data_IF_907625100841
#
_entry.id   IF_907625100841
#
_cell.length_a   1.000
_cell.length_b   1.000
_cell.length_c   1.000
_cell.angle_alpha   90.00
_cell.angle_beta   90.00
_cell.angle_gamma   90.00
#
_symmetry.space_group_name_H-M   'P 1'
#
loop_
_entity.id
_entity.type
_entity.pdbx_description
1 polymer ?
#
# COMPACT_ATOMS: atom_id res chain seq x y z
N UNK A 1 14.55 -11.49 32.07
CA UNK A 1 14.47 -10.51 31.11
C UNK A 1 13.63 -11.13 29.50
N UNK A 2 12.84 -11.05 29.40
CA UNK A 2 12.35 -11.75 28.10
C UNK A 2 13.49 -11.21 26.81
N UNK A 3 13.31 -12.56 26.14
CA UNK A 3 14.94 -12.08 24.82
C UNK A 3 14.21 -11.00 23.98
N UNK A 4 15.07 -9.93 23.74
CA UNK A 4 14.65 -9.25 22.76
C UNK A 4 14.27 -9.03 21.36
N UNK A 5 13.15 -9.22 20.44
CA UNK A 5 12.74 -9.17 19.13
C UNK A 5 12.91 -8.25 18.42
N UNK A 6 13.73 -8.38 17.35
CA UNK A 6 13.96 -7.34 16.14
C UNK A 6 13.06 -8.17 15.08
N UNK A 7 12.02 -6.89 14.71
CA UNK A 7 11.39 -7.19 13.67
C UNK A 7 11.02 -5.97 12.86
N UNK A 8 11.25 -6.93 11.30
CA UNK A 8 10.86 -5.95 10.09
C UNK A 8 9.32 -5.71 9.42
N UNK A 9 8.98 -4.62 9.97
CA UNK A 9 7.52 -4.58 8.57
C UNK A 9 8.09 -4.34 7.41
N UNK A 10 8.35 -5.37 6.41
CA UNK A 10 8.10 -5.29 4.80
C UNK A 10 6.63 -5.20 4.00
N UNK A 11 6.45 -3.73 3.54
CA UNK A 11 5.29 -3.27 3.12
C UNK A 11 4.87 -2.87 2.01
N UNK A 12 3.86 -3.56 1.16
CA UNK A 12 3.19 -3.03 -0.11
C UNK A 12 3.35 -2.08 0.02
N UNK A 13 3.59 -0.68 -1.14
CA UNK A 13 2.58 0.60 -1.25
C UNK A 13 3.03 0.76 -2.70
N UNK A 14 2.71 -0.68 -3.10
CA UNK A 14 3.12 -0.29 -4.55
C UNK A 14 1.62 0.73 -4.98
N UNK A 15 1.55 0.41 -6.49
CA UNK A 15 0.59 0.91 -6.95
C UNK A 15 -0.89 0.63 -6.92
N UNK A 16 -1.12 -0.86 -6.83
CA UNK A 16 -2.20 -1.83 -6.35
C UNK A 16 -2.84 -2.04 -5.11
N UNK A 17 -2.03 -0.81 -4.34
CA UNK A 17 -2.37 -0.38 -2.79
C UNK A 17 -3.85 0.80 -2.73
N UNK A 18 -4.24 0.96 -4.18
CA UNK A 18 -5.08 1.81 -4.11
C UNK A 18 -6.22 0.90 -4.95
N UNK A 19 -6.17 0.45 -5.45
CA UNK A 19 -7.17 -0.53 -6.75
C UNK A 19 -8.66 -0.44 -6.32
N UNK A 20 -8.80 -0.93 -4.77
CA UNK A 20 -10.04 -0.98 -4.59
C UNK A 20 -11.06 0.11 -4.29
N UNK A 21 -10.12 1.15 -4.19
CA UNK A 21 -10.82 2.65 -4.36
C UNK A 21 -10.79 3.26 -5.57
N UNK A 22 -10.34 2.73 -6.70
CA UNK A 22 -10.62 3.05 -7.97
C UNK A 22 -11.70 2.69 -8.57
N UNK A 23 -12.21 3.49 -9.66
CA UNK A 23 -14.09 2.88 -10.51
C UNK A 23 -13.77 1.38 -11.17
N UNK A 24 -12.35 1.53 -11.71
CA UNK A 24 -12.22 -0.26 -12.35
C UNK A 24 -12.49 -1.41 -10.90
N UNK A 25 -13.12 -0.63 -9.96
CA UNK A 25 -13.29 -1.75 -8.63
C UNK A 25 -14.80 -1.86 -8.22
N UNK A 26 -15.67 -1.45 -9.26
CA UNK A 26 -17.06 -1.21 -9.23
C UNK A 26 -17.71 -2.49 -9.42
N UNK A 27 -16.99 -3.29 -10.61
CA UNK A 27 -17.44 -4.48 -10.54
C UNK A 27 -17.57 -5.80 -9.60
N UNK A 28 -16.18 -5.22 -8.94
CA UNK A 28 -15.70 -6.23 -7.75
C UNK A 28 -16.85 -5.91 -6.36
N UNK A 29 -16.56 -4.96 -6.06
CA UNK A 29 -17.05 -4.14 -4.91
C UNK A 29 -18.45 -3.67 -4.71
N UNK A 30 -19.24 -3.34 -5.63
CA UNK A 30 -20.40 -2.42 -6.08
C UNK A 30 -19.83 -1.17 -6.22
N UNK A 31 -20.76 -0.19 -7.06
CA UNK A 31 -20.82 1.60 -7.26
C UNK A 31 -20.78 2.37 -5.98
N UNK A 32 -22.03 1.71 -5.19
CA UNK A 32 -21.87 2.42 -4.02
C UNK A 32 -20.72 2.82 -3.09
N UNK A 33 -19.84 1.62 -2.87
CA UNK A 33 -18.67 1.29 -2.02
C UNK A 33 -17.57 1.97 -2.81
N UNK A 34 -17.49 1.88 -3.61
CA UNK A 34 -16.23 2.93 -4.42
C UNK A 34 -16.77 4.32 -4.81
N UNK A 35 -17.48 4.39 -5.15
CA UNK A 35 -18.00 5.71 -5.35
C UNK A 35 -18.01 6.72 -3.71
N UNK A 36 -18.99 5.79 -2.78
CA UNK A 36 -19.04 6.81 -1.42
C UNK A 36 -16.95 6.50 -1.14
N UNK A 37 -15.74 6.03 -0.79
CA UNK A 37 -15.10 5.76 -0.22
C UNK A 37 -14.17 7.02 -1.70
N UNK A 38 -14.48 7.14 -2.95
CA UNK A 38 -14.03 8.14 -3.74
C UNK A 38 -14.36 9.54 -3.05
N UNK A 39 -15.71 9.80 -2.45
CA UNK A 39 -16.34 11.16 -1.85
C UNK A 39 -15.47 11.25 -0.69
N UNK A 40 -15.48 10.30 0.12
CA UNK A 40 -14.22 10.68 1.50
C UNK A 40 -12.91 11.18 1.13
N UNK A 41 -12.42 10.06 0.00
CA UNK A 41 -10.62 10.78 -0.35
C UNK A 41 -11.49 12.41 -0.63
N UNK A 42 -12.55 12.86 -1.44
CA UNK A 42 -12.80 13.95 -1.73
C UNK A 42 -12.75 14.92 -0.87
N UNK A 43 -13.14 14.58 0.44
CA UNK A 43 -13.74 15.15 1.85
C UNK A 43 -12.67 15.86 2.23
N UNK A 44 -11.45 14.36 2.11
CA UNK A 44 -10.54 14.34 3.14
C UNK A 44 -9.32 15.45 2.43
N UNK A 45 -9.75 15.48 1.44
CA UNK A 45 -8.88 16.57 0.62
C UNK A 45 -9.44 18.33 0.73
N UNK A 46 -10.55 17.81 1.49
CA UNK A 46 -10.63 19.53 1.81
C UNK A 46 -11.71 19.59 1.09
N UNK A 47 -12.35 19.46 0.10
CA UNK A 47 -13.11 19.61 -1.05
C UNK A 47 -12.91 20.85 -1.82
N UNK A 48 -11.68 20.55 -2.92
CA UNK A 48 -11.03 21.30 -3.29
C UNK A 48 -11.92 21.75 -4.83
N UNK A 49 -11.96 23.09 -4.90
CA UNK A 49 -13.17 23.48 -6.02
C UNK A 49 -12.63 24.35 -6.54
N UNK A 50 -12.18 23.43 -8.66
CA UNK A 50 -11.66 23.97 -9.54
C UNK A 50 -12.73 24.35 -10.67
N UNK A 51 -13.01 25.41 -10.98
CA UNK A 51 -13.96 25.78 -12.68
C UNK A 51 -15.40 25.48 -12.00
N UNK A 52 -15.80 25.01 -12.52
CA UNK A 52 -17.72 24.24 -12.02
C UNK A 52 -17.75 22.98 -12.01
N UNK A 53 -16.54 22.43 -11.70
CA UNK A 53 -16.28 21.02 -11.52
C UNK A 53 -17.36 20.47 -10.38
N UNK A 54 -18.37 19.61 -9.79
CA UNK A 54 -19.21 18.87 -9.15
C UNK A 54 -18.74 17.74 -8.69
N UNK A 55 -18.98 16.98 -7.41
CA UNK A 55 -18.56 16.13 -6.80
C UNK A 55 -19.26 14.97 -8.21
N UNK A 56 -20.68 14.78 -8.48
CA UNK A 56 -21.38 14.45 -9.17
C UNK A 56 -21.10 14.52 -10.43
N UNK A 57 -20.52 13.96 -11.46
CA UNK A 57 -20.65 13.71 -12.15
C UNK A 57 -21.45 13.95 -13.85
N UNK A 58 -21.21 14.76 -14.76
CA UNK A 58 -21.90 15.75 -16.01
C UNK A 58 -21.16 15.12 -17.07
N UNK A 59 -21.78 14.10 -17.81
CA UNK A 59 -22.06 13.90 -19.24
C UNK A 59 -21.39 15.29 -19.86
N UNK A 60 -19.95 15.18 -20.61
CA UNK A 60 -19.73 16.43 -21.73
C UNK A 60 -19.41 15.17 -23.18
N UNK A 61 -20.61 15.37 -23.87
CA UNK A 61 -20.21 14.64 -25.28
C UNK A 61 -19.59 14.75 -26.15
N UNK A 62 -18.83 15.76 -26.53
CA UNK A 62 -17.61 16.34 -27.09
C UNK A 62 -16.30 15.91 -26.63
N UNK A 63 -15.59 15.00 -27.25
CA UNK A 63 -14.02 14.56 -27.29
C UNK A 63 -13.01 15.55 -27.73
N UNK A 64 -13.42 17.06 -27.78
CA UNK A 64 -12.72 17.57 -27.87
C UNK A 64 -12.15 18.46 -26.62
N UNK A 65 -11.04 18.07 -26.44
CA UNK A 65 -10.32 18.79 -25.01
C UNK A 65 -10.23 20.09 -24.58
N UNK A 66 -9.97 20.80 -25.59
CA UNK A 66 -10.43 22.49 -25.24
C UNK A 66 -11.77 22.76 -25.03
N UNK A 67 -12.99 22.02 -25.52
CA UNK A 67 -14.26 22.14 -25.49
C UNK A 67 -14.51 21.70 -24.28
N UNK A 68 -14.21 20.72 -23.65
CA UNK A 68 -14.73 19.88 -22.25
C UNK A 68 -14.01 20.96 -21.56
N UNK A 69 -12.55 20.97 -21.23
CA UNK A 69 -12.06 22.16 -20.44
C UNK A 69 -12.90 23.61 -20.27
N UNK A 70 -13.21 24.19 -21.49
CA UNK A 70 -14.13 25.23 -21.75
C UNK A 70 -15.54 24.94 -20.52
N UNK A 71 -16.31 23.99 -20.95
CA UNK A 71 -17.47 23.54 -20.27
C UNK A 71 -17.60 23.35 -18.71
N UNK A 72 -16.00 22.77 -18.39
CA UNK A 72 -15.83 22.79 -17.10
C UNK A 72 -15.61 23.73 -16.27
N UNK A 73 -15.25 25.00 -17.11
CA UNK A 73 -14.10 26.19 -16.56
C UNK A 73 -13.23 26.08 -16.38
N UNK A 74 -12.57 25.38 -16.73
CA UNK A 74 -11.02 24.93 -16.68
C UNK A 74 -10.17 25.84 -16.73
N UNK A 75 -10.30 26.11 -18.03
CA UNK A 75 -9.98 27.15 -18.74
C UNK A 75 -8.97 28.13 -18.07
N UNK A 76 -7.80 28.63 -17.78
CA UNK A 76 -7.17 29.84 -17.13
C UNK A 76 -6.82 29.15 -15.44
N UNK A 77 -7.52 27.82 -15.17
CA UNK A 77 -7.53 27.55 -13.90
C UNK A 77 -5.85 26.89 -13.69
N UNK A 78 -5.06 27.13 -12.56
CA UNK A 78 -4.20 26.24 -12.10
C UNK A 78 -4.22 24.66 -11.84
N UNK A 79 -3.64 24.05 -12.56
CA UNK A 79 -4.17 22.54 -12.13
C UNK A 79 -2.81 22.47 -10.47
N UNK A 80 -3.43 21.94 -9.45
CA UNK A 80 -3.43 22.14 -8.16
C UNK A 80 -1.82 21.03 -8.01
N UNK A 81 -1.11 20.19 -8.47
CA UNK A 81 -0.28 19.76 -8.15
C UNK A 81 0.73 19.07 -8.87
N UNK A 82 1.74 18.75 -8.73
CA UNK A 82 2.95 19.08 -9.36
C UNK A 82 2.76 18.36 -11.07
N UNK A 83 2.31 16.60 -10.70
CA UNK A 83 2.08 16.01 -11.59
C UNK A 83 0.80 15.65 -12.40
N UNK A 84 0.72 15.98 -13.71
CA UNK A 84 -0.70 16.08 -14.70
C UNK A 84 -0.72 17.11 -14.78
N UNK A 85 -2.41 17.46 -15.46
CA UNK A 85 -2.64 18.93 -15.72
C UNK A 85 -4.51 19.03 -16.18
N UNK A 86 -4.87 19.48 -15.99
CA UNK A 86 -6.30 19.15 -16.43
C UNK A 86 -6.72 18.64 -17.93
N UNK A 87 -5.84 18.94 -18.77
CA UNK A 87 -5.71 18.40 -20.57
C UNK A 87 -5.70 16.77 -20.26
N UNK A 88 -4.57 16.15 -19.49
CA UNK A 88 -4.39 14.84 -19.02
C UNK A 88 -5.71 14.29 -18.22
N UNK A 89 -5.97 15.25 -17.39
CA UNK A 89 -7.97 14.46 -16.72
C UNK A 89 -8.83 14.13 -17.82
N UNK A 90 -8.79 14.92 -18.72
CA UNK A 90 -9.88 15.34 -19.28
C UNK A 90 -9.52 13.69 -20.37
N UNK A 91 -8.28 13.38 -21.23
CA UNK A 91 -7.67 12.95 -21.65
C UNK A 91 -8.01 11.44 -21.16
N UNK A 92 -7.63 11.39 -19.27
CA UNK A 92 -8.04 10.08 -18.85
C UNK A 92 -9.49 9.80 -19.06
N UNK A 93 -10.46 10.64 -18.86
CA UNK A 93 -12.14 10.24 -18.64
C UNK A 93 -12.12 9.90 -20.14
N UNK A 94 -12.15 10.97 -20.71
CA UNK A 94 -12.37 10.56 -22.08
C UNK A 94 -12.52 8.67 -22.99
N UNK A 95 -10.99 8.39 -22.56
CA UNK A 95 -10.52 7.56 -23.35
C UNK A 95 -9.95 6.29 -22.50
N UNK A 96 -9.30 6.62 -21.34
CA UNK A 96 -8.84 5.78 -20.41
C UNK A 96 -9.55 4.87 -19.07
N UNK A 97 -10.35 5.78 -18.17
CA UNK A 97 -11.59 5.54 -17.49
C UNK A 97 -12.35 4.16 -18.17
N UNK A 98 -12.99 3.55 -16.95
CA UNK A 98 -13.66 2.52 -17.30
C UNK A 98 -14.73 2.90 -18.24
N UNK A 99 -15.58 2.18 -18.90
CA UNK A 99 -16.05 2.65 -19.89
C UNK A 99 -17.70 3.21 -19.10
N UNK A 100 -18.46 2.58 -17.81
CA UNK A 100 -19.15 3.10 -17.48
C UNK A 100 -18.83 4.89 -17.16
N UNK A 101 -17.88 5.23 -16.82
CA UNK A 101 -17.54 6.51 -16.38
C UNK A 101 -17.04 7.49 -17.80
N UNK A 102 -16.76 7.07 -18.97
CA UNK A 102 -16.58 7.51 -20.29
C UNK A 102 -17.09 8.78 -20.44
N UNK A 103 -16.54 10.29 -20.61
CA UNK A 103 -16.78 11.24 -20.57
C UNK A 103 -17.83 12.08 -19.50
N UNK A 104 -17.78 11.33 -18.17
CA UNK A 104 -18.72 11.74 -17.02
C UNK A 104 -17.68 12.33 -16.45
N UNK A 105 -17.35 13.58 -16.58
CA UNK A 105 -16.57 14.63 -15.73
C UNK A 105 -16.68 15.50 -14.67
N UNK A 106 -16.24 15.16 -13.49
CA UNK A 106 -16.24 15.79 -11.76
C UNK A 106 -15.35 14.87 -10.72
N UNK A 107 -15.16 15.65 -9.60
CA UNK A 107 -14.70 15.22 -8.78
C UNK A 107 -14.83 13.76 -8.65
N UNK A 108 -15.49 13.27 -8.87
CA UNK A 108 -15.58 11.55 -8.58
C UNK A 108 -14.37 10.68 -9.61
N UNK A 109 -14.30 10.92 -11.04
CA UNK A 109 -13.36 10.54 -12.35
C UNK A 109 -12.11 11.56 -11.79
N UNK A 110 -11.75 12.45 -11.10
CA UNK A 110 -10.84 13.42 -10.89
C UNK A 110 -10.34 12.64 -9.72
N UNK A 111 -10.81 12.32 -8.76
CA UNK A 111 -9.71 11.48 -7.90
C UNK A 111 -9.73 10.03 -8.27
N UNK A 112 -10.51 9.31 -9.16
CA UNK A 112 -9.88 8.17 -9.91
C UNK A 112 -8.64 8.10 -10.52
N UNK A 113 -8.56 9.52 -11.14
CA UNK A 113 -7.70 9.92 -12.01
C UNK A 113 -6.19 10.03 -11.13
N UNK A 114 -6.50 11.13 -10.00
CA UNK A 114 -4.88 11.09 -9.39
C UNK A 114 -4.72 9.57 -8.71
N UNK A 115 -5.06 8.82 -8.48
CA UNK A 115 -5.30 7.33 -8.13
C UNK A 115 -4.47 6.68 -8.88
N UNK A 116 -5.40 6.29 -10.35
CA UNK A 116 -4.81 5.54 -11.62
C UNK A 116 -3.80 5.98 -12.08
N UNK A 117 -3.36 7.52 -12.22
CA UNK A 117 -2.50 8.19 -13.37
C UNK A 117 -1.14 9.05 -12.22
N UNK A 118 -1.51 9.34 -11.17
CA UNK A 118 -0.74 10.86 -10.25
C UNK A 118 -0.68 10.07 -8.82
N UNK A 119 -0.64 8.86 -8.64
CA UNK A 119 -0.22 7.98 -7.40
C UNK A 119 0.34 8.25 -6.49
N UNK A 120 1.79 8.62 -7.87
CA UNK A 120 3.08 8.72 -6.81
C UNK A 120 3.41 10.38 -5.99
N UNK A 121 3.86 10.39 -4.66
CA UNK A 121 3.93 11.41 -3.77
C UNK A 121 4.65 12.61 -4.72
N UNK A 122 5.42 12.11 -5.69
CA UNK A 122 5.97 13.36 -6.57
C UNK A 122 4.95 13.83 -7.61
N UNK A 123 4.18 13.28 -7.60
CA UNK A 123 2.95 13.72 -8.71
C UNK A 123 1.82 14.01 -7.91
N UNK A 124 1.54 14.06 -6.70
CA UNK A 124 0.33 14.34 -6.02
C UNK A 124 0.80 14.11 -4.16
N UNK A 125 1.15 14.90 -3.59
CA UNK A 125 2.02 14.54 -2.59
C UNK A 125 0.69 14.66 -1.10
N UNK A 126 -0.44 14.97 -1.61
CA UNK A 126 -1.71 14.60 -0.34
C UNK A 126 -2.49 13.81 -0.78
N UNK A 127 -2.31 12.42 -1.30
CA UNK A 127 -3.01 11.37 -1.53
C UNK A 127 -2.84 10.52 0.20
N UNK A 128 -1.40 10.69 0.61
CA UNK A 128 -1.35 9.95 1.97
C UNK A 128 -2.17 10.21 3.05
N UNK A 129 -3.10 11.53 3.01
CA UNK A 129 -4.41 11.62 3.74
C UNK A 129 -5.30 11.42 3.70
N UNK A 130 -5.59 10.58 2.41
CA UNK A 130 -6.95 10.54 1.96
C UNK A 130 -7.05 8.53 2.22
N UNK A 131 -8.03 8.13 2.50
CA UNK A 131 -8.51 6.84 2.74
C UNK A 131 -8.94 5.76 1.45
N UNK A 132 -7.50 5.87 0.92
CA UNK A 132 -7.17 4.94 -0.38
C UNK A 132 -7.15 3.24 -0.19
N UNK A 133 -7.82 2.51 -0.50
CA UNK A 133 -7.70 1.17 -0.26
C UNK A 133 -7.15 0.28 -1.09
N UNK A 134 -6.47 -0.90 -1.04
CA UNK A 134 -6.63 -1.14 0.73
C UNK A 134 -5.51 -0.27 1.38
N UNK A 135 -4.35 0.49 1.00
CA UNK A 135 -3.20 1.04 2.01
C UNK A 135 -3.82 1.37 3.07
N UNK A 136 -4.75 2.07 3.32
CA UNK A 136 -5.66 2.58 4.44
C UNK A 136 -5.34 1.26 5.87
N UNK A 137 -6.03 0.64 5.14
CA UNK A 137 -6.64 -0.68 6.11
C UNK A 137 -5.39 -1.13 6.75
N UNK A 138 -3.85 -1.59 5.74
CA UNK A 138 -3.17 -1.60 5.90
C UNK A 138 -1.71 -0.57 7.38
N UNK A 139 -2.18 0.42 7.08
CA UNK A 139 -1.64 1.98 8.11
C UNK A 139 -2.17 1.50 9.24
N UNK A 140 -3.83 0.82 9.17
CA UNK A 140 -4.79 0.98 10.64
C UNK A 140 -4.07 -0.44 11.55
N UNK A 141 -3.96 -1.34 10.70
CA UNK A 141 -3.25 -2.89 10.86
C UNK A 141 -1.83 -2.72 11.82
N UNK A 142 -1.09 -2.07 10.87
CA UNK A 142 0.31 -1.44 11.53
C UNK A 142 0.21 -0.23 12.90
N UNK A 143 -0.59 0.32 13.08
CA UNK A 143 -0.95 0.87 13.92
C UNK A 143 -1.35 -0.02 15.47
N UNK A 144 -2.43 -0.71 15.24
CA UNK A 144 -2.86 -1.89 16.12
C UNK A 144 -1.39 -2.52 16.28
N UNK A 145 -0.56 -2.92 15.81
CA UNK A 145 0.56 -3.94 15.51
C UNK A 145 1.19 -3.19 16.55
N UNK A 146 1.99 -1.76 16.49
CA UNK A 146 2.43 -0.59 16.83
C UNK A 146 1.96 -0.81 18.56
N UNK A 147 1.19 -0.52 18.56
CA UNK A 147 0.32 -0.51 20.51
C UNK A 147 0.19 -1.54 20.72
N UNK A 148 0.04 -2.47 19.95
CA UNK A 148 0.23 -4.13 21.06
C UNK A 148 1.44 -4.41 21.78
N UNK A 149 2.57 -4.01 20.56
CA UNK A 149 3.81 -4.72 20.82
C UNK A 149 4.61 -3.35 22.53
N UNK A 150 4.07 -1.73 21.94
CA UNK A 150 4.19 -1.00 23.18
C UNK A 150 3.65 -1.68 24.54
N UNK A 151 2.18 -2.22 24.75
CA UNK A 151 2.00 -2.67 25.78
C UNK A 151 2.60 -3.56 26.53
N UNK A 152 3.21 -4.38 25.62
CA UNK A 152 3.84 -5.89 26.42
C UNK A 152 5.04 -5.78 27.11
N UNK A 153 5.54 -4.05 26.32
CA UNK A 153 7.00 -4.05 27.82
C UNK A 153 8.07 -4.82 27.38
N UNK A 154 8.07 -5.12 26.21
CA UNK A 154 9.56 -5.59 25.74
C UNK A 154 10.65 -4.99 24.91
N UNK A 155 11.68 -4.99 25.67
CA UNK A 155 12.98 -4.35 24.94
C UNK A 155 13.20 -4.63 23.58
N UNK A 156 11.89 -4.35 22.38
CA UNK A 156 11.95 -4.75 21.36
C UNK A 156 12.10 -3.98 20.36
N UNK A 157 12.56 -4.36 18.88
CA UNK A 157 12.67 -2.97 17.85
C UNK A 157 12.05 -3.33 17.06
N UNK A 158 11.73 -2.78 16.00
CA UNK A 158 10.97 -2.44 14.60
C UNK A 158 11.35 -1.92 14.01
N UNK A 159 11.74 -2.25 12.65
CA UNK A 159 12.09 -1.47 11.33
C UNK A 159 11.02 -1.55 10.30
N UNK A 160 11.39 -0.64 9.66
CA UNK A 160 10.04 -0.41 8.30
C UNK A 160 10.90 -0.47 7.19
N UNK A 161 10.46 -1.16 5.94
CA UNK A 161 11.07 -1.36 4.43
C UNK A 161 9.80 -1.39 3.52
N UNK A 162 10.32 -0.78 2.46
CA UNK A 162 8.83 -0.70 1.76
C UNK A 162 9.53 -1.51 0.31
N UNK A 163 8.92 -1.88 -0.28
CA UNK A 163 9.37 -2.95 -1.55
C UNK A 163 10.17 -2.21 -2.61
N UNK A 164 9.38 -1.02 -3.02
CA UNK A 164 10.50 -0.49 -3.88
C UNK A 164 10.50 1.02 -4.72
N UNK A 165 11.32 1.20 -5.19
CA UNK A 165 11.63 3.16 -5.67
C UNK A 165 11.95 3.06 -6.76
N UNK A 166 12.33 4.23 -7.69
CA UNK A 166 12.73 4.23 -8.51
C UNK A 166 13.81 3.61 -9.46
N UNK A 167 14.58 3.59 -8.44
CA UNK A 167 16.31 2.63 -8.50
C UNK A 167 15.81 1.48 -8.25
N UNK A 168 14.43 0.38 -8.81
CA UNK A 168 14.20 -0.66 -8.48
C UNK A 168 14.69 -1.31 -7.09
N UNK A 169 14.83 -1.06 -5.81
CA UNK A 169 15.25 -1.14 -4.96
C UNK A 169 14.41 -0.74 -3.91
N UNK A 170 14.52 -2.08 -2.80
CA UNK A 170 13.62 -1.50 -1.49
C UNK A 170 14.33 0.03 -0.70
N UNK A 171 13.27 0.30 -0.22
CA UNK A 171 13.87 1.46 0.81
C UNK A 171 13.52 1.07 2.61
N UNK A 172 14.72 0.71 2.77
CA UNK A 172 14.50 1.30 4.65
C UNK A 172 14.33 2.62 4.88
N UNK A 173 12.69 2.93 5.30
CA UNK A 173 11.98 4.15 5.60
C UNK A 173 12.26 4.09 6.99
N UNK A 174 12.74 3.32 7.59
CA UNK A 174 13.47 3.69 9.12
C UNK A 174 13.71 1.95 9.87
N UNK A 175 15.21 2.01 10.19
CA UNK A 175 15.66 1.29 10.56
C UNK A 175 15.65 0.50 11.81
N UNK A 176 15.95 -0.43 13.12
CA UNK A 176 15.20 -0.97 14.01
C UNK A 176 15.01 0.02 14.65
N UNK A 177 14.36 0.13 15.66
CA UNK A 177 14.41 1.54 16.64
C UNK A 177 13.22 0.93 17.57
N UNK A 178 12.98 1.29 18.96
CA UNK A 178 11.64 1.50 19.65
C UNK A 178 10.60 2.56 19.64
N UNK A 179 10.92 4.07 18.56
CA UNK A 179 10.39 5.14 18.92
C UNK A 179 9.26 4.37 17.58
N UNK A 180 8.36 3.62 18.28
CA UNK A 180 7.09 3.45 17.41
C UNK A 180 5.87 4.31 16.85
N UNK A 181 5.95 5.25 17.62
CA UNK A 181 5.24 6.64 17.13
C UNK A 181 5.89 7.39 16.14
N UNK A 182 7.35 7.13 15.68
CA UNK A 182 7.75 7.83 14.27
C UNK A 182 7.56 6.93 13.50
N UNK A 183 7.65 5.72 13.93
CA UNK A 183 6.94 4.30 12.55
C UNK A 183 5.66 4.37 12.16
N UNK A 184 4.81 4.42 13.23
CA UNK A 184 3.77 4.90 12.80
C UNK A 184 3.06 6.42 12.05
N UNK A 185 4.01 6.79 12.06
CA UNK A 185 3.74 8.86 12.03
C UNK A 185 4.41 8.53 10.20
N UNK A 186 5.35 7.43 10.26
CA UNK A 186 6.21 7.51 8.44
C UNK A 186 4.83 6.42 7.68
N UNK A 187 4.46 5.09 8.31
CA UNK A 187 3.43 4.35 7.50
C UNK A 187 2.34 5.30 7.62
N UNK A 188 1.68 6.31 8.61
CA UNK A 188 0.97 7.17 7.91
C UNK A 188 0.41 8.46 6.88
N UNK A 189 2.17 9.02 6.85
CA UNK A 189 2.62 10.18 5.96
C UNK A 189 3.07 8.95 4.51
N UNK A 190 2.47 8.03 4.14
CA UNK A 190 3.11 6.92 2.81
C UNK A 190 1.69 7.14 2.03
N UNK A 191 1.84 6.95 1.07
CA UNK A 191 0.56 6.73 -0.52
C UNK A 191 0.95 5.90 -1.04
N UNK A 192 -0.44 4.59 -1.77
CA UNK A 192 -0.14 3.72 -2.83
C UNK A 192 0.33 4.45 -3.49
N UNK A 193 1.74 3.59 -4.46
CA UNK A 193 2.50 3.83 -5.39
C UNK A 193 3.60 5.59 -4.82
N UNK A 194 4.04 5.29 -3.50
CA UNK A 194 4.36 6.72 -2.69
C UNK A 194 5.81 6.83 -3.52
N UNK A 195 6.95 6.00 -3.84
CA UNK A 195 7.93 6.06 -4.54
C UNK A 195 7.80 5.68 -5.83
N UNK A 196 7.19 4.57 -6.33
CA UNK A 196 7.14 3.93 -7.58
C UNK A 196 5.97 2.81 -7.87
N UNK A 197 5.41 2.48 -8.83
CA UNK A 197 3.87 2.03 -8.60
C UNK A 197 4.34 0.47 -8.45
N UNK A 198 4.95 0.07 -8.42
CA UNK A 198 5.55 -1.77 -9.02
C UNK A 198 5.65 -2.58 -7.64
N UNK A 199 5.37 -3.62 -8.06
CA UNK A 199 5.63 -4.80 -6.62
C UNK A 199 6.89 -5.37 -6.47
N UNK A 200 7.61 -5.14 -5.84
CA UNK A 200 9.29 -5.43 -6.05
C UNK A 200 9.54 -6.24 -4.55
N UNK A 201 8.63 -7.62 -4.74
CA UNK A 201 8.65 -7.79 -3.14
C UNK A 201 9.98 -8.68 -2.74
N UNK A 202 10.67 -8.61 -3.50
CA UNK A 202 12.28 -9.36 -3.06
C UNK A 202 13.34 -8.48 -2.96
N UNK A 203 12.91 -7.14 -3.59
CA UNK A 203 13.32 -6.20 -3.02
C UNK A 203 13.58 -5.37 -1.89
N UNK A 204 12.13 -5.64 -0.77
CA UNK A 204 11.74 -5.39 0.05
C UNK A 204 12.01 -6.36 1.46
N UNK A 205 11.86 -7.93 0.60
CA UNK A 205 12.44 -8.73 1.83
C UNK A 205 13.81 -9.01 1.67
N UNK A 206 14.62 -8.23 0.97
CA UNK A 206 16.41 -7.88 1.41
C UNK A 206 16.90 -7.04 1.50
N UNK A 207 15.72 -6.08 1.82
CA UNK A 207 16.00 -4.72 2.68
C UNK A 207 15.93 -5.01 3.83
N UNK A 208 15.23 -5.93 4.34
CA UNK A 208 14.81 -6.47 5.61
C UNK A 208 15.59 -7.49 6.24
N UNK A 209 15.79 -8.20 5.44
CA UNK A 209 16.87 -9.60 5.67
C UNK A 209 18.08 -8.83 6.15
N UNK A 210 18.83 -7.79 5.54
CA UNK A 210 20.12 -7.01 5.72
C UNK A 210 20.02 -6.23 6.79
N UNK A 211 19.28 -5.29 7.13
CA UNK A 211 18.72 -4.85 8.35
C UNK A 211 19.18 -5.22 9.37
N UNK A 212 18.38 -6.51 9.55
CA UNK A 212 18.21 -7.66 10.32
C UNK A 212 19.76 -8.28 11.06
N UNK A 213 20.15 -8.63 9.75
CA UNK A 213 21.68 -9.34 9.44
C UNK A 213 22.75 -8.26 10.23
N UNK A 214 22.77 -6.60 9.57
CA UNK A 214 23.57 -5.99 10.06
C UNK A 214 23.76 -5.42 11.31
N UNK A 215 22.20 -4.67 11.48
CA UNK A 215 22.08 -3.90 13.37
C UNK A 215 20.66 -4.88 13.82
N UNK A 216 20.55 -6.01 14.05
CA UNK A 216 20.06 -6.76 14.81
C UNK A 216 20.60 -7.42 16.36
N UNK A 217 20.01 -7.23 17.10
CA UNK A 217 21.00 -7.90 18.08
C UNK A 217 21.57 -9.06 18.77
N UNK A 218 22.82 -9.28 19.15
CA UNK A 218 23.13 -10.37 19.18
C UNK A 218 22.46 -11.50 20.21
N UNK A 219 21.58 -12.40 19.59
CA UNK A 219 20.75 -13.23 20.86
C UNK A 219 19.28 -12.62 20.92
N UNK A 220 18.95 -12.38 19.89
CA UNK A 220 17.81 -11.56 19.97
C UNK A 220 16.54 -12.68 19.17
N UNK A 221 15.61 -12.53 18.92
CA UNK A 221 14.61 -13.16 17.96
C UNK A 221 14.66 -12.07 17.04
N UNK A 222 14.76 -12.83 15.62
CA UNK A 222 14.48 -11.87 14.62
C UNK A 222 13.06 -12.42 14.03
N UNK A 223 12.19 -11.91 13.09
CA UNK A 223 10.82 -11.97 12.08
C UNK A 223 11.06 -10.65 11.39
N UNK A 224 10.59 -11.01 9.98
CA UNK A 224 9.85 -10.52 9.27
C UNK A 224 8.32 -10.59 8.88
N UNK A 225 7.54 -9.49 9.10
CA UNK A 225 6.54 -9.39 8.63
C UNK A 225 6.66 -9.12 7.36
N UNK A 226 5.79 -10.04 5.87
CA UNK A 226 5.95 -9.42 4.54
C UNK A 226 4.60 -10.06 4.33
N UNK A 227 3.93 -8.18 3.42
CA UNK A 227 2.49 -8.14 3.60
C UNK A 227 2.91 -7.95 1.89
N UNK A 228 1.61 -8.10 0.82
CA UNK A 228 1.43 -7.91 -0.32
C UNK A 228 -0.14 -7.74 -0.64
N UNK A 229 -0.71 -7.34 -1.89
CA UNK A 229 -2.11 -7.06 -2.41
C UNK A 229 -1.60 -7.66 -3.86
N UNK A 230 -0.82 -7.84 -4.08
CA UNK A 230 -0.79 -7.93 -5.48
C UNK A 230 0.81 -8.59 -5.96
N UNK A 231 0.66 -9.30 -7.26
CA UNK A 231 1.95 -9.87 -7.88
C UNK A 231 3.07 -9.32 -8.02
N UNK A 232 4.24 -9.98 -7.94
CA UNK A 232 5.22 -9.62 -7.75
C UNK A 232 5.88 -9.03 -9.36
N UNK A 233 6.22 -7.90 -9.94
CA UNK A 233 6.26 -7.54 -11.40
C UNK A 233 7.74 -7.10 -11.68
N UNK A 234 8.26 -7.12 -10.56
CA UNK A 234 10.08 -6.78 -10.40
C UNK A 234 11.29 -7.63 -9.70
N UNK A 235 12.37 -7.64 -10.36
CA UNK A 235 13.17 -6.35 -10.82
C UNK A 235 12.74 -6.42 -12.79
N UNK A 236 12.00 -7.18 -12.99
CA UNK A 236 11.71 -7.21 -14.34
C UNK A 236 10.41 -8.04 -15.04
N UNK A 237 9.71 -8.72 -14.81
CA UNK A 237 8.50 -9.34 -15.45
C UNK A 237 8.57 -10.26 -14.55
N UNK A 238 6.95 -10.84 -14.19
CA UNK A 238 6.35 -11.89 -13.50
C UNK A 238 7.38 -13.12 -12.84
N UNK A 239 7.48 -13.49 -13.62
CA UNK A 239 8.49 -14.95 -13.63
C UNK A 239 9.73 -15.10 -13.51
N UNK A 240 10.44 -13.70 -13.61
CA UNK A 240 11.83 -13.15 -12.94
C UNK A 240 11.53 -12.84 -11.52
N UNK A 241 10.40 -12.17 -11.35
CA UNK A 241 10.29 -11.40 -10.11
C UNK A 241 9.66 -12.87 -8.85
N UNK A 242 9.21 -13.33 -9.05
CA UNK A 242 9.02 -15.18 -8.94
C UNK A 242 10.17 -15.68 -7.99
N UNK A 243 11.06 -15.71 -9.02
CA UNK A 243 12.46 -16.58 -8.96
C UNK A 243 12.94 -15.42 -8.14
N UNK A 244 13.19 -14.25 -8.41
CA UNK A 244 13.92 -12.97 -7.08
C UNK A 244 13.69 -13.51 -5.61
N UNK A 245 11.96 -13.73 -5.55
CA UNK A 245 11.18 -14.14 -4.22
C UNK A 245 11.98 -15.23 -3.56
N UNK A 246 12.02 -16.46 -4.17
CA UNK A 246 12.10 -17.45 -4.28
C UNK A 246 13.32 -17.86 -3.57
N UNK A 247 14.79 -16.90 -4.15
CA UNK A 247 16.16 -17.09 -4.07
C UNK A 247 16.09 -16.06 -2.33
N UNK A 248 15.72 -15.12 -2.37
CA UNK A 248 15.41 -14.10 -0.95
C UNK A 248 15.08 -14.73 -0.14
N UNK A 249 13.65 -15.77 -0.14
CA UNK A 249 13.28 -16.26 0.85
C UNK A 249 14.73 -17.63 1.79
N UNK A 250 14.95 -18.42 0.46
CA UNK A 250 16.20 -18.94 0.46
C UNK A 250 17.24 -18.29 1.44
N UNK A 251 17.41 -17.21 1.31
CA UNK A 251 18.77 -16.39 1.56
C UNK A 251 18.42 -15.67 3.41
N UNK A 252 17.00 -15.82 3.63
CA UNK A 252 16.35 -15.24 4.79
C UNK A 252 16.68 -16.76 5.72
N UNK A 253 16.24 -17.63 4.87
CA UNK A 253 16.18 -19.04 5.75
C UNK A 253 17.43 -19.72 6.00
N UNK A 254 18.55 -19.19 5.41
CA UNK A 254 19.59 -19.51 5.93
C UNK A 254 20.29 -18.62 6.67
N UNK A 255 19.76 -17.70 6.76
CA UNK A 255 20.34 -16.40 7.95
C UNK A 255 19.45 -16.93 9.08
N UNK A 256 18.62 -17.43 9.14
CA UNK A 256 17.31 -18.53 10.15
C UNK A 256 16.23 -16.97 10.46
N UNK A 257 16.16 -16.46 9.45
CA UNK A 257 14.86 -15.34 10.02
C UNK A 257 13.78 -15.91 9.45
N UNK A 258 12.94 -15.95 10.19
CA UNK A 258 11.46 -16.80 9.85
C UNK A 258 11.12 -15.27 8.96
N UNK A 259 9.62 -15.54 7.64
CA UNK A 259 9.09 -15.18 7.51
C UNK A 259 7.66 -14.73 7.60
N UNK A 260 6.91 -14.12 8.03
CA UNK A 260 5.37 -14.46 8.15
C UNK A 260 4.96 -13.72 7.18
N UNK A 261 4.11 -14.19 6.13
CA UNK A 261 3.45 -13.34 5.19
C UNK A 261 1.78 -13.47 5.32
N UNK A 262 1.54 -12.28 4.36
CA UNK A 262 0.09 -11.91 4.94
C UNK A 262 -0.38 -11.47 2.92
N UNK A 263 -1.17 -12.26 2.51
CA UNK A 263 -1.66 -11.50 1.79
C UNK A 263 -3.14 -11.32 1.70
N UNK A 264 -3.21 -10.21 0.94
CA UNK A 264 -4.14 -8.85 0.84
C UNK A 264 -5.03 -9.06 -0.07
N UNK A 265 -6.16 -9.34 -0.24
CA UNK A 265 -7.18 -9.30 -1.02
C UNK A 265 -7.20 -10.22 -2.46
N UNK A 266 -7.68 -10.29 -3.64
CA UNK A 266 -8.25 -11.23 -4.25
C UNK A 266 -6.68 -11.15 -5.40
N UNK A 267 -5.85 -10.15 -5.35
CA UNK A 267 -4.84 -10.01 -6.47
C UNK A 267 -3.80 -10.64 -5.79
N UNK A 268 -3.45 -10.97 -4.93
CA UNK A 268 -2.20 -11.39 -3.70
C UNK A 268 -2.03 -12.74 -4.72
N UNK A 269 -0.53 -12.99 -4.78
CA UNK A 269 0.07 -14.47 -4.83
C UNK A 269 0.00 -14.76 -3.92
N UNK A 270 -0.86 -15.75 -3.57
CA UNK A 270 -1.13 -16.56 -2.27
C UNK A 270 0.13 -17.48 -2.19
N UNK A 271 0.27 -18.35 -3.16
CA UNK A 271 1.23 -19.60 -3.43
C UNK A 271 2.54 -18.78 -3.12
N UNK A 272 2.95 -18.23 -4.07
CA UNK A 272 4.36 -17.26 -3.54
C UNK A 272 4.42 -17.01 -2.08
N UNK A 273 3.71 -16.11 -1.40
CA UNK A 273 3.21 -16.02 0.15
C UNK A 273 3.37 -17.03 0.91
N UNK A 274 2.54 -18.36 0.25
CA UNK A 274 2.80 -19.72 1.26
C UNK A 274 4.12 -20.10 1.51
N UNK A 275 4.79 -19.59 -0.06
CA UNK A 275 6.23 -20.69 -0.47
C UNK A 275 7.22 -19.83 0.64
N UNK A 276 7.22 -18.51 0.76
CA UNK A 276 7.91 -17.82 1.21
C UNK A 276 8.14 -18.18 3.03
N UNK A 277 6.85 -18.25 3.45
CA UNK A 277 6.95 -18.51 5.18
C UNK A 277 7.51 -20.26 5.26
N UNK A 278 6.68 -21.20 4.07
CA UNK A 278 6.92 -22.27 4.45
C UNK A 278 8.78 -22.41 4.43
N UNK A 279 9.30 -22.28 3.75
CA UNK A 279 11.15 -22.22 3.34
C UNK A 279 11.37 -21.31 4.34
N UNK A 280 11.15 -20.32 5.29
CA UNK A 280 11.56 -19.25 6.22
C UNK A 280 11.54 -20.08 7.39
N UNK A 281 10.24 -21.27 7.87
CA UNK A 281 9.77 -21.84 9.03
C UNK A 281 8.58 -20.83 9.62
N UNK A 282 8.11 -19.99 8.94
CA UNK A 282 7.00 -18.68 9.22
C UNK A 282 6.00 -18.91 8.88
N UNK A 283 4.64 -17.95 8.66
CA UNK A 283 3.50 -18.47 8.92
C UNK A 283 2.61 -17.67 7.39
N UNK A 284 2.25 -18.27 6.97
CA UNK A 284 1.25 -17.26 5.91
C UNK A 284 -0.22 -17.02 6.36
N UNK A 285 -0.44 -16.07 6.47
CA UNK A 285 -2.12 -15.62 6.36
C UNK A 285 -2.63 -14.97 5.15
N UNK A 286 -4.22 -15.38 4.89
CA UNK A 286 -4.91 -14.78 3.64
C UNK A 286 -5.57 -13.65 4.25
N UNK A 287 -6.21 -13.05 3.84
CA UNK A 287 -6.83 -11.82 4.65
C UNK A 287 -8.31 -11.51 2.80
N UNK A 288 -9.02 -12.48 2.30
CA UNK A 288 -10.09 -11.57 1.81
C UNK A 288 -10.23 -10.59 1.05
N UNK A 289 -10.45 -10.65 0.05
CA UNK A 289 -10.95 -9.23 -0.69
C UNK A 289 -11.85 -8.53 -0.75
N UNK A 290 -12.89 -10.19 -1.43
CA UNK A 290 -14.26 -9.83 -1.70
C UNK A 290 -15.16 -9.62 -0.69
N UNK A 291 -14.43 -8.59 0.12
CA UNK A 291 -15.19 -8.38 1.63
C UNK A 291 -15.38 -6.93 1.72
N UNK A 292 -16.46 -6.42 1.86
CA UNK A 292 -16.37 -4.94 2.07
C UNK A 292 -14.54 -4.16 2.94
N UNK A 293 -14.27 -2.69 2.44
CA UNK A 293 -13.48 -2.01 3.04
C UNK A 293 -13.40 -2.94 4.78
N UNK A 294 -14.24 -2.47 5.25
CA UNK A 294 -14.57 -2.24 6.97
C UNK A 294 -14.51 -3.61 7.38
N UNK A 295 -14.75 -4.86 6.48
CA UNK A 295 -14.54 -6.57 6.75
C UNK A 295 -13.05 -6.42 7.07
N UNK A 296 -12.45 -6.81 5.70
CA UNK A 296 -11.18 -6.93 5.31
C UNK A 296 -10.21 -6.13 6.52
N UNK A 297 -10.67 -5.17 7.13
CA UNK A 297 -9.64 -4.14 7.35
C UNK A 297 -9.47 -4.82 9.26
N UNK A 298 -10.62 -5.04 9.74
CA UNK A 298 -10.70 -5.51 10.72
C UNK A 298 -9.79 -7.40 10.56
N UNK A 299 -10.42 -8.05 9.90
CA UNK A 299 -9.65 -9.27 9.89
C UNK A 299 -7.81 -8.87 9.85
N UNK A 300 -7.69 -7.69 8.70
CA UNK A 300 -5.89 -7.50 8.84
C UNK A 300 -5.89 -7.11 10.26
N UNK A 301 -6.27 -6.35 11.05
CA UNK A 301 -5.56 -6.06 12.61
C UNK A 301 -5.60 -7.57 13.39
N UNK A 302 -6.99 -8.28 13.21
CA UNK A 302 -6.91 -9.49 13.96
C UNK A 302 -5.58 -10.16 13.28
N UNK A 303 -5.19 -10.33 12.35
CA UNK A 303 -3.95 -11.06 11.54
C UNK A 303 -2.74 -10.39 12.15
N UNK A 304 -2.53 -9.15 12.49
CA UNK A 304 -1.44 -8.49 13.07
C UNK A 304 -1.66 -8.34 14.67
N UNK A 305 -2.40 -9.04 14.99
CA UNK A 305 -2.63 -9.16 16.75
C UNK A 305 -2.43 -9.90 16.61
N UNK A 306 -2.59 -11.45 15.85
CA UNK A 306 -2.37 -12.71 16.37
C UNK A 306 -0.80 -12.89 16.04
N UNK A 307 -0.28 -12.23 14.94
CA UNK A 307 1.31 -12.53 15.00
C UNK A 307 1.79 -11.49 15.95
N UNK A 308 1.93 -10.73 16.64
CA UNK A 308 2.26 -10.19 17.80
C UNK A 308 1.98 -10.64 19.08
N UNK A 309 1.04 -11.84 18.96
CA UNK A 309 0.60 -12.50 20.29
C UNK A 309 1.34 -14.11 19.91
N UNK A 310 1.61 -14.42 18.99
CA UNK A 310 2.56 -15.62 18.50
C UNK A 310 3.68 -15.62 18.72
N UNK A 311 4.34 -14.25 18.55
CA UNK A 311 5.80 -14.03 18.58
C UNK A 311 6.66 -14.38 20.18
N UNK A 312 7.86 -15.22 20.23
CA UNK A 312 8.17 -15.79 21.55
C UNK A 312 8.27 -14.70 22.74
N UNK A 313 8.07 -15.27 23.49
CA UNK A 313 8.28 -14.60 24.66
C UNK A 313 8.82 -15.70 25.80
N UNK A 314 10.27 -15.65 25.31
CA UNK A 314 11.34 -16.66 25.65
C UNK A 314 12.17 -15.87 27.10
N UNK A 315 11.89 -16.61 28.25
CA UNK A 315 13.21 -15.97 29.20
C UNK A 315 14.60 -15.89 29.48
N UNK A 316 15.27 -14.88 29.52
CA UNK A 316 16.43 -15.43 29.39
C UNK A 316 16.79 -15.32 30.70
N UNK A 317 17.70 -16.48 31.20
CA UNK A 317 18.26 -17.18 32.41
C UNK A 317 19.37 -16.57 32.29
#
# INVERSE_FOLDING_TARGET
RFQPREVMLTLDYSGSMNDDSELKSVGKLGASTVEANIHDMYTELGSPTYGNMTFNTQYISSTNTSTVLSTLGLNGVSYPYPGGSWSDYVNYVKGSITTAYRRDYGYLTWIDYLQNRMASSSQTPDLWKTSEQPITALKNAVAVFLAYMDEVDTDDRIGLAVYNSPSQQGVLEKGLTDDYDTLESISRHRQAGHYDSYTNISAGLKTSREELEDNGRIGSYKLIILMTDGIANRPSNESTAKAAVYSEAQLAADAHIPVVTISLGAGADTDLMQYVADTTGGKHFVVPGDQAPSEYEEDLKEVFRKIAQDMPLEIVQ
#
